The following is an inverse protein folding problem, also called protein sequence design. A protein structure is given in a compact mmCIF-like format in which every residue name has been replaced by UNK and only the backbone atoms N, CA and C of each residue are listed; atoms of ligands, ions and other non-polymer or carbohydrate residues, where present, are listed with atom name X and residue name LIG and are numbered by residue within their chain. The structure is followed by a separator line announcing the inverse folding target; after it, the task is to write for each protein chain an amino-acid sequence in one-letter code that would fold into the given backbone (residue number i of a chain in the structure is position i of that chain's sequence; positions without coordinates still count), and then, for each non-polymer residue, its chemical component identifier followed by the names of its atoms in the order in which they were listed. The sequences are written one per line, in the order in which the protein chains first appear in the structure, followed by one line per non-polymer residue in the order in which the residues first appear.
data_IF_006321363032
#
_entry.id   IF_006321363032
#
_cell.length_a   1.000
_cell.length_b   1.000
_cell.length_c   1.000
_cell.angle_alpha   90.00
_cell.angle_beta   90.00
_cell.angle_gamma   90.00
#
_symmetry.space_group_name_H-M   'P 1'
#
loop_
_entity.id
_entity.type
_entity.pdbx_description
1 polymer ?
#
# COMPACT_ATOMS: atom_id res chain seq x y z
N UNK A 1 11.52 65.44 -40.56
CA UNK A 1 11.69 64.30 -40.48
C UNK A 1 12.39 64.24 -39.31
N UNK A 2 12.14 63.98 -38.08
CA UNK A 2 12.61 63.80 -36.50
C UNK A 2 11.70 63.22 -35.97
N UNK A 3 10.85 62.44 -36.41
CA UNK A 3 9.80 61.52 -35.86
C UNK A 3 9.43 60.16 -36.18
N UNK A 4 10.34 59.75 -36.61
CA UNK A 4 10.73 58.07 -37.09
C UNK A 4 12.06 57.82 -36.21
N UNK A 5 12.79 58.36 -35.63
CA UNK A 5 13.72 57.27 -34.72
C UNK A 5 12.97 56.64 -33.76
N UNK A 6 12.05 57.07 -33.04
CA UNK A 6 11.71 56.72 -31.53
C UNK A 6 10.82 55.60 -32.01
N UNK A 7 11.14 54.99 -32.66
CA UNK A 7 10.31 53.43 -33.18
C UNK A 7 11.01 52.16 -33.00
N UNK A 8 12.50 52.42 -33.47
CA UNK A 8 13.42 51.58 -33.70
C UNK A 8 13.85 51.07 -32.11
N UNK A 9 14.07 51.99 -30.97
CA UNK A 9 14.39 51.46 -29.89
C UNK A 9 13.58 50.64 -28.79
N UNK A 10 12.35 49.83 -29.38
CA UNK A 10 11.81 48.78 -28.56
C UNK A 10 12.77 48.02 -27.67
N UNK A 11 13.21 48.40 -26.77
CA UNK A 11 14.01 47.36 -25.73
C UNK A 11 13.54 45.67 -25.79
N UNK A 12 14.38 45.33 -26.82
CA UNK A 12 14.13 43.50 -26.13
C UNK A 12 14.33 43.35 -24.55
N UNK A 13 13.20 43.01 -24.06
CA UNK A 13 12.60 42.68 -22.91
C UNK A 13 13.57 41.50 -23.09
N UNK A 14 14.54 40.98 -23.07
CA UNK A 14 15.43 39.66 -22.84
C UNK A 14 14.75 38.96 -21.96
N UNK A 15 14.74 37.64 -21.66
CA UNK A 15 14.02 36.92 -20.44
C UNK A 15 14.66 37.18 -19.45
N UNK A 16 14.03 37.61 -18.45
CA UNK A 16 14.15 37.98 -16.60
C UNK A 16 15.35 37.31 -16.35
N UNK A 17 16.25 36.95 -16.92
CA UNK A 17 17.25 36.12 -16.18
C UNK A 17 17.82 36.79 -14.62
N UNK A 18 17.51 37.45 -14.42
CA UNK A 18 17.61 38.01 -13.07
C UNK A 18 16.82 37.20 -12.13
N UNK A 19 15.35 36.83 -12.60
CA UNK A 19 14.18 35.90 -11.80
C UNK A 19 14.75 34.31 -12.11
N UNK A 20 15.82 34.36 -13.14
CA UNK A 20 16.09 32.25 -12.77
C UNK A 20 16.85 31.75 -11.93
N UNK A 21 16.80 32.72 -10.99
CA UNK A 21 18.25 32.39 -9.98
C UNK A 21 16.92 31.78 -8.84
N UNK A 22 16.08 32.86 -9.02
CA UNK A 22 14.83 32.71 -7.51
C UNK A 22 14.50 31.47 -8.02
N UNK A 23 14.00 30.81 -9.73
CA UNK A 23 13.11 29.46 -10.13
C UNK A 23 14.56 28.52 -9.18
N UNK A 24 15.49 28.34 -9.49
CA UNK A 24 16.58 27.51 -9.14
C UNK A 24 16.57 27.30 -7.34
N UNK A 25 16.41 28.67 -6.92
CA UNK A 25 16.43 28.41 -5.32
C UNK A 25 15.19 27.52 -4.90
N UNK A 26 13.81 27.96 -5.88
CA UNK A 26 12.74 27.61 -5.29
C UNK A 26 12.49 25.61 -5.47
N UNK A 27 13.49 25.57 -6.94
CA UNK A 27 13.46 23.84 -6.81
C UNK A 27 14.46 23.13 -6.20
N UNK A 28 15.88 23.91 -5.31
CA UNK A 28 16.33 23.04 -4.52
C UNK A 28 15.55 22.80 -3.33
N UNK A 29 14.47 24.45 -2.57
CA UNK A 29 14.11 24.28 -1.85
C UNK A 29 12.87 22.89 -1.72
N UNK A 30 12.42 23.16 -2.98
CA UNK A 30 11.45 21.60 -3.27
C UNK A 30 11.94 20.37 -2.80
N UNK A 31 13.48 20.53 -3.90
CA UNK A 31 14.32 19.37 -3.74
C UNK A 31 14.69 18.81 -2.24
N UNK A 32 14.93 19.89 -1.73
CA UNK A 32 15.06 19.76 0.09
C UNK A 32 13.87 18.93 1.05
N UNK A 33 12.97 19.43 0.82
CA UNK A 33 11.49 19.34 1.00
C UNK A 33 11.32 18.05 0.70
N UNK A 34 11.46 17.35 -0.21
CA UNK A 34 11.00 15.75 -0.99
C UNK A 34 12.12 15.17 0.10
N UNK A 35 13.42 15.21 -0.25
CA UNK A 35 14.35 14.48 0.85
C UNK A 35 14.09 14.48 2.05
N UNK A 36 13.66 15.58 2.71
CA UNK A 36 13.73 15.60 4.23
C UNK A 36 12.21 14.73 4.65
N UNK A 37 11.36 15.10 3.57
CA UNK A 37 10.03 14.35 3.74
C UNK A 37 10.48 12.76 3.43
N UNK A 38 11.53 12.15 2.59
CA UNK A 38 11.54 10.79 2.50
C UNK A 38 12.47 10.35 4.10
N UNK A 39 13.44 11.21 4.34
CA UNK A 39 13.85 10.78 5.34
C UNK A 39 13.35 10.77 6.57
N UNK A 40 12.58 11.80 6.97
CA UNK A 40 11.66 11.70 8.09
C UNK A 40 10.75 10.36 8.18
N UNK A 41 10.12 9.97 6.84
CA UNK A 41 8.99 8.62 6.59
C UNK A 41 9.71 7.76 6.81
N UNK A 42 11.14 7.90 6.62
CA UNK A 42 11.78 6.03 6.73
C UNK A 42 12.44 6.32 7.81
N UNK A 43 12.39 6.88 9.19
CA UNK A 43 12.31 6.54 10.90
C UNK A 43 11.07 5.96 10.94
N UNK A 44 10.78 4.52 10.73
CA UNK A 44 9.97 3.90 11.60
C UNK A 44 10.82 4.43 13.31
N UNK A 45 9.85 4.22 14.70
CA UNK A 45 10.14 4.44 15.46
C UNK A 45 10.79 2.95 16.06
N UNK A 46 12.09 2.40 16.59
CA UNK A 46 12.07 1.77 17.00
C UNK A 46 11.77 1.21 18.33
N UNK A 47 10.94 0.27 18.60
CA UNK A 47 10.06 0.01 19.73
C UNK A 47 10.98 -0.77 20.49
N UNK A 48 11.43 -0.37 21.19
CA UNK A 48 12.40 -1.27 22.73
C UNK A 48 11.64 -2.02 23.05
N UNK A 49 12.75 -3.11 23.42
CA UNK A 49 11.87 -4.17 23.98
C UNK A 49 11.38 -3.91 25.17
N UNK A 50 10.26 -4.25 25.29
CA UNK A 50 9.65 -4.42 26.39
C UNK A 50 9.43 -6.03 27.14
N UNK A 51 10.21 -5.72 28.05
CA UNK A 51 10.35 -6.96 28.96
C UNK A 51 9.09 -7.37 29.22
N UNK A 52 8.79 -8.73 29.22
CA UNK A 52 7.43 -9.18 29.60
C UNK A 52 8.28 -9.86 31.20
N UNK A 53 7.24 -9.11 31.99
CA UNK A 53 7.51 -9.97 33.44
C UNK A 53 5.77 -10.55 33.65
N UNK A 54 5.92 -11.87 33.70
CA UNK A 54 4.45 -12.58 33.96
C UNK A 54 3.87 -12.08 35.26
N UNK A 55 2.42 -11.89 35.34
CA UNK A 55 1.65 -12.10 36.15
C UNK A 55 0.17 -12.02 35.80
N UNK A 56 0.07 -13.63 36.52
CA UNK A 56 -1.17 -14.36 36.21
C UNK A 56 -2.13 -13.90 36.78
N UNK A 57 -3.51 -13.95 36.15
CA UNK A 57 -4.99 -13.89 36.52
C UNK A 57 -5.71 -12.54 37.11
N UNK A 58 -6.79 -12.24 35.99
CA UNK A 58 -8.07 -11.61 36.13
C UNK A 58 -8.66 -11.25 34.76
N UNK A 59 -10.04 -12.50 34.61
CA UNK A 59 -11.03 -12.27 33.49
C UNK A 59 -11.63 -11.34 34.20
N UNK A 60 -12.77 -10.96 33.30
CA UNK A 60 -12.78 -9.89 31.84
C UNK A 60 -13.61 -8.66 31.48
N UNK A 61 -13.76 -8.16 30.22
CA UNK A 61 -13.81 -6.88 29.85
C UNK A 61 -13.65 -7.58 28.60
N UNK A 62 -14.57 -7.32 27.08
CA UNK A 62 -14.02 -7.45 26.02
C UNK A 62 -13.25 -6.37 25.52
N UNK A 63 -11.78 -6.13 25.56
CA UNK A 63 -11.18 -5.20 24.93
C UNK A 63 -10.69 -5.32 23.40
N UNK A 64 -10.99 -4.62 22.37
CA UNK A 64 -11.56 -4.56 21.14
C UNK A 64 -10.23 -5.75 21.23
N UNK A 65 -10.17 -6.86 20.09
CA UNK A 65 -8.79 -7.77 19.94
C UNK A 65 -8.14 -7.33 19.18
N UNK A 66 -6.75 -7.30 19.31
CA UNK A 66 -5.57 -7.08 18.56
C UNK A 66 -5.67 -7.97 17.47
N UNK A 67 -6.42 -7.72 16.33
CA UNK A 67 -6.68 -8.36 15.79
C UNK A 67 -5.53 -9.26 15.04
N UNK A 68 -5.37 -10.41 15.25
CA UNK A 68 -4.00 -11.50 15.25
C UNK A 68 -4.28 -11.61 13.54
N UNK A 69 -2.61 -11.03 12.72
CA UNK A 69 -3.42 -11.44 11.43
C UNK A 69 -2.99 -12.96 10.85
N UNK A 70 -4.00 -13.55 10.37
CA UNK A 70 -3.92 -14.46 9.94
C UNK A 70 -2.37 -14.84 9.17
N UNK A 71 -1.92 -16.38 8.92
CA UNK A 71 -1.22 -16.58 7.67
C UNK A 71 -1.90 -17.05 6.50
N UNK A 72 -1.66 -15.86 5.81
CA UNK A 72 -2.71 -15.55 4.31
C UNK A 72 -2.31 -17.01 3.61
N UNK A 73 -0.51 -17.26 3.74
CA UNK A 73 0.24 -17.69 2.53
C UNK A 73 -0.63 -18.94 2.86
N UNK A 74 -1.05 -19.53 3.42
CA UNK A 74 -2.00 -20.75 3.19
C UNK A 74 -2.75 -20.86 2.43
N UNK A 75 -3.36 -19.18 1.80
CA UNK A 75 -4.61 -19.98 0.50
C UNK A 75 -3.31 -19.83 -0.81
N UNK A 76 -3.80 -21.00 -1.26
CA UNK A 76 -3.21 -21.14 -2.85
C UNK A 76 -3.14 -20.24 -3.95
N UNK A 77 -2.09 -19.76 -4.10
CA UNK A 77 -2.20 -18.55 -5.62
C UNK A 77 -1.47 -17.50 -4.38
N UNK A 78 -1.74 -17.13 -2.93
CA UNK A 78 -1.35 -16.03 -2.21
C UNK A 78 0.29 -16.29 -1.56
N UNK A 79 1.45 -15.59 -2.57
CA UNK A 79 2.63 -15.30 -2.12
C UNK A 79 2.51 -14.60 -0.99
N UNK A 80 4.40 -14.34 -0.44
CA UNK A 80 4.73 -13.41 0.43
C UNK A 80 4.26 -11.94 0.11
N UNK A 81 4.16 -11.86 -1.24
CA UNK A 81 4.11 -10.17 -1.90
C UNK A 81 2.78 -10.05 -1.68
N UNK A 82 2.07 -10.74 -2.58
CA UNK A 82 0.60 -10.65 -2.46
C UNK A 82 -0.04 -10.10 -0.84
N UNK A 83 0.64 -10.85 0.26
CA UNK A 83 0.37 -10.95 1.42
C UNK A 83 0.31 -9.39 2.05
N UNK A 84 1.72 -8.98 1.73
CA UNK A 84 2.01 -7.73 2.03
C UNK A 84 0.71 -6.30 0.79
N UNK A 85 0.83 -6.58 -0.35
CA UNK A 85 -0.98 -6.04 -0.78
C UNK A 85 -1.60 -5.91 0.19
N UNK A 86 -1.93 -7.18 0.03
CA UNK A 86 -3.24 -7.63 0.69
C UNK A 86 -3.56 -6.43 2.49
N UNK A 87 -2.37 -6.79 2.92
CA UNK A 87 -2.22 -6.04 4.63
C UNK A 87 -2.09 -4.62 3.95
N UNK A 88 -1.34 -4.25 3.49
CA UNK A 88 -2.09 -2.31 3.09
C UNK A 88 -3.20 -1.98 2.87
N UNK A 89 -4.09 -3.06 2.38
CA UNK A 89 -5.19 -2.61 1.89
C UNK A 89 -6.02 -2.67 3.02
N UNK A 90 -5.74 -3.06 4.27
CA UNK A 90 -6.16 -3.96 5.18
C UNK A 90 -7.01 -4.86 5.65
N UNK A 91 -6.59 -6.20 4.83
CA UNK A 91 -6.67 -7.19 4.29
C UNK A 91 -5.69 -7.87 5.59
N UNK A 92 -5.96 -8.79 6.94
CA UNK A 92 -4.29 -9.20 7.01
C UNK A 92 -5.47 -10.32 8.09
N UNK A 93 -6.81 -10.93 7.96
CA UNK A 93 -7.27 -11.99 8.20
C UNK A 93 -7.94 -13.10 7.47
N UNK A 94 -8.05 -14.16 7.13
CA UNK A 94 -9.09 -14.93 6.55
C UNK A 94 -10.43 -14.47 6.76
N UNK A 95 -10.84 -13.64 7.43
CA UNK A 95 -12.33 -13.27 7.59
C UNK A 95 -12.59 -11.96 6.71
N UNK A 96 -11.56 -11.13 6.85
CA UNK A 96 -11.22 -9.86 6.19
C UNK A 96 -11.26 -10.27 4.94
N UNK A 97 -10.34 -11.40 4.11
CA UNK A 97 -10.13 -11.59 2.96
C UNK A 97 -11.50 -12.44 2.87
N UNK A 98 -12.46 -12.87 3.64
CA UNK A 98 -13.71 -13.82 2.85
C UNK A 98 -14.88 -12.54 2.51
N UNK A 99 -14.90 -11.78 3.23
CA UNK A 99 -16.02 -10.49 3.41
C UNK A 99 -15.76 -9.41 1.85
N UNK A 100 -14.17 -9.68 1.26
CA UNK A 100 -13.83 -8.52 0.89
C UNK A 100 -14.63 -8.70 -0.26
N UNK A 101 -14.64 -7.96 -1.46
CA UNK A 101 -15.38 -7.99 -2.78
C UNK A 101 -14.23 -7.75 -3.89
N UNK A 102 -14.80 -9.28 -4.59
CA UNK A 102 -13.63 -9.54 -5.93
C UNK A 102 -13.00 -8.62 -6.20
N UNK A 103 -13.79 -7.68 -7.25
CA UNK A 103 -13.33 -6.43 -7.65
C UNK A 103 -12.99 -5.43 -7.46
N UNK A 104 -12.91 -5.11 -5.62
CA UNK A 104 -12.07 -4.52 -4.93
C UNK A 104 -10.38 -4.74 -4.75
N UNK A 105 -10.29 -6.39 -4.22
CA UNK A 105 -9.62 -7.14 -4.32
C UNK A 105 -8.31 -6.97 -5.82
N UNK A 106 -9.15 -7.38 -6.23
CA UNK A 106 -8.54 -6.72 -8.01
C UNK A 106 -7.89 -5.56 -8.35
N UNK A 107 -8.85 -4.34 -7.66
CA UNK A 107 -8.49 -3.12 -8.03
C UNK A 107 -6.82 -2.46 -7.05
N UNK A 108 -6.60 -3.50 -5.88
CA UNK A 108 -5.68 -3.53 -5.15
C UNK A 108 -4.42 -4.00 -5.88
N UNK A 109 -4.59 -5.25 -6.62
CA UNK A 109 -4.21 -6.19 -6.96
C UNK A 109 -3.14 -5.50 -8.29
N UNK A 110 -4.46 -4.74 -8.99
CA UNK A 110 -3.75 -4.07 -10.02
C UNK A 110 -2.97 -2.85 -10.25
N UNK A 111 -2.89 -1.77 -9.26
CA UNK A 111 -2.41 -0.72 -8.60
C UNK A 111 -0.94 -1.29 -8.11
N UNK A 112 -0.83 -2.55 -7.52
CA UNK A 112 0.02 -3.74 -7.24
C UNK A 112 1.40 -4.00 -8.57
N UNK A 113 0.65 -4.05 -9.50
CA UNK A 113 1.33 -4.59 -10.96
C UNK A 113 0.87 -6.05 -10.52
N UNK A 114 -0.22 -7.13 -10.15
CA UNK A 114 -0.20 -7.50 -9.74
C UNK A 114 -1.50 -8.27 -10.77
N UNK A 115 -1.79 -7.78 -11.79
CA UNK A 115 -2.87 -7.67 -12.93
C UNK A 115 -3.34 -9.45 -13.31
N UNK A 116 -2.31 -9.76 -13.31
CA UNK A 116 -2.78 -11.29 -13.71
C UNK A 116 -2.99 -12.37 -12.37
N UNK A 117 -3.69 -12.03 -11.40
CA UNK A 117 -3.71 -12.41 -10.08
C UNK A 117 -5.43 -12.21 -10.55
N UNK A 118 -6.36 -13.80 -9.62
CA UNK A 118 -7.88 -13.83 -9.82
C UNK A 118 -7.69 -14.05 -8.32
N UNK A 119 -8.82 -13.29 -7.56
CA UNK A 119 -9.25 -13.09 -5.96
C UNK A 119 -9.97 -13.75 -5.69
N UNK A 120 -11.01 -14.15 -6.73
CA UNK A 120 -12.29 -15.09 -6.98
C UNK A 120 -11.83 -16.72 -5.91
N UNK A 121 -10.74 -16.88 -6.14
CA UNK A 121 -10.37 -18.37 -5.75
C UNK A 121 -9.68 -18.45 -4.19
N UNK A 122 -9.23 -17.02 -3.54
CA UNK A 122 -9.15 -16.78 -2.91
C UNK A 122 -10.00 -16.55 -1.38
N UNK A 123 -10.90 -15.81 -1.89
CA UNK A 123 -11.86 -15.59 -1.27
C UNK A 123 -13.16 -16.78 -0.80
N UNK A 124 -13.13 -17.57 -2.04
CA UNK A 124 -13.57 -18.88 -1.65
C UNK A 124 -12.82 -19.75 -0.79
N UNK A 125 -11.51 -19.91 -0.52
CA UNK A 125 -10.92 -20.35 0.10
C UNK A 125 -10.74 -19.75 1.64
N UNK A 126 -10.75 -18.84 1.86
CA UNK A 126 -11.14 -17.62 2.72
C UNK A 126 -11.78 -17.82 3.93
N UNK A 127 -13.34 -18.23 3.04
CA UNK A 127 -14.62 -18.62 3.49
C UNK A 127 -14.82 -19.56 4.24
N UNK A 128 -13.41 -20.83 3.64
CA UNK A 128 -13.64 -22.20 4.42
C UNK A 128 -12.72 -21.95 5.41
N UNK A 129 -11.49 -21.29 5.64
CA UNK A 129 -10.44 -21.15 6.53
C UNK A 129 -11.29 -20.09 7.78
N UNK A 130 -12.09 -18.82 7.56
CA UNK A 130 -12.61 -18.25 8.52
C UNK A 130 -13.64 -19.13 9.19
N UNK A 131 -13.97 -19.98 8.74
CA UNK A 131 -15.17 -21.04 9.25
C UNK A 131 -14.39 -22.15 9.72
N UNK A 132 -13.09 -22.56 9.91
CA UNK A 132 -12.43 -23.73 10.50
C UNK A 132 -12.17 -24.69 9.77
N UNK A 133 -13.23 -24.91 8.58
CA UNK A 133 -13.40 -26.15 7.50
C UNK A 133 -12.24 -26.35 7.08
N UNK A 134 -11.30 -26.65 7.05
CA UNK A 134 -9.80 -27.21 6.65
C UNK A 134 -10.11 -28.50 5.62
N UNK A 135 -10.88 -29.48 6.09
CA UNK A 135 -11.23 -30.10 5.16
C UNK A 135 -11.82 -30.12 3.87
N UNK A 136 -12.75 -29.37 3.67
CA UNK A 136 -13.21 -28.55 2.00
C UNK A 136 -12.05 -27.65 1.71
N UNK A 137 -11.42 -27.13 2.56
CA UNK A 137 -10.32 -26.07 2.52
C UNK A 137 -9.19 -26.68 1.31
N UNK A 138 -8.59 -28.15 1.63
CA UNK A 138 -8.38 -28.74 1.07
C UNK A 138 -8.65 -29.27 -0.01
N UNK A 139 -9.61 -29.25 -0.06
CA UNK A 139 -10.82 -30.28 -1.34
C UNK A 139 -10.73 -29.17 -2.39
N UNK A 140 -10.79 -28.21 -1.59
CA UNK A 140 -11.03 -26.49 -2.87
C UNK A 140 -9.38 -26.64 -3.51
N UNK A 141 -8.30 -26.43 -2.81
CA UNK A 141 -7.22 -26.67 -3.07
C UNK A 141 -6.88 -27.12 -4.07
N UNK A 142 -7.23 -28.81 -3.97
CA UNK A 142 -6.64 -29.93 -5.11
C UNK A 142 -7.47 -29.83 -6.66
N UNK A 143 -8.53 -28.71 -6.71
CA UNK A 143 -9.36 -28.08 -7.37
C UNK A 143 -8.70 -26.95 -8.26
N UNK A 144 -8.08 -26.22 -7.44
CA UNK A 144 -7.60 -24.96 -8.15
C UNK A 144 -6.18 -25.23 -8.62
N UNK A 145 -5.88 -24.31 -9.34
CA UNK A 145 -3.74 -23.89 -9.87
C UNK A 145 -3.65 -22.60 -9.64
N UNK A 146 -3.13 -22.29 -8.64
CA UNK A 146 -2.30 -20.91 -8.54
C UNK A 146 -3.63 -20.42 -8.38
N UNK A 147 -4.45 -20.17 -7.52
CA UNK A 147 -5.95 -20.46 -6.64
C UNK A 147 -7.16 -20.21 -7.91
N UNK A 148 -6.44 -20.68 -9.09
CA UNK A 148 -7.98 -20.66 -10.00
C UNK A 148 -8.27 -21.95 -10.74
N UNK A 149 -10.34 -21.51 -10.86
CA UNK A 149 -10.77 -23.16 -10.58
C UNK A 149 -9.73 -23.40 -12.27
N UNK A 150 -9.88 -24.80 -12.32
CA UNK A 150 -9.31 -25.41 -13.67
C UNK A 150 -10.81 -25.49 -14.93
#
# INVERSE_FOLDING_TARGET
MLALRFWLEGGEAGPNTELLWLLWILLGFFVLAIIVGWVAAGRKPKQAPVKVEAVVDETPAPVPSKIQADDLVKIEGIGPKVVKVLARAGIVTFTDLAEADAADVQKVLDRAGLQMMNPEGWIDQAKLAAKGDWAAFEKLQKKLKGGRKK
#
